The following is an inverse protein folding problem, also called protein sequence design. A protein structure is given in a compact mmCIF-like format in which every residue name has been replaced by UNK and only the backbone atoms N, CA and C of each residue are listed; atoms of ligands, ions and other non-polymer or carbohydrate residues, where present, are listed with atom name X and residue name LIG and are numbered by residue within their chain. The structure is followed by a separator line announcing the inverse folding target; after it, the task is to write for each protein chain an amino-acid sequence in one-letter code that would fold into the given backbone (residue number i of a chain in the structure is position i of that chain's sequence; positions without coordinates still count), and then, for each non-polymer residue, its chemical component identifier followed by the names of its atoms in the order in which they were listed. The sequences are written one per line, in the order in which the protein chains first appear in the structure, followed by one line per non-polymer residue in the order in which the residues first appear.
data_IF_076251054479
#
_entry.id   IF_076251054479
#
_cell.length_a   1.000
_cell.length_b   1.000
_cell.length_c   1.000
_cell.angle_alpha   90.00
_cell.angle_beta   90.00
_cell.angle_gamma   90.00
#
_symmetry.space_group_name_H-M   'P 1'
#
loop_
_entity.id
_entity.type
_entity.pdbx_description
1 polymer ?
#
# COMPACT_ATOMS: atom_id res chain seq x y z
N UNK A 1 -22.02 -27.60 10.85
CA UNK A 1 -20.54 -27.24 11.55
C UNK A 1 -21.02 -27.78 12.52
N UNK A 2 -20.03 -28.90 13.38
CA UNK A 2 -20.17 -29.44 14.44
C UNK A 2 -19.08 -29.15 15.79
N UNK A 3 -19.28 -28.75 16.74
CA UNK A 3 -17.83 -28.12 17.82
C UNK A 3 -16.50 -29.26 17.37
N UNK A 4 -16.80 -30.41 17.31
CA UNK A 4 -15.55 -30.89 16.70
C UNK A 4 -15.26 -30.87 15.32
N UNK A 5 -16.12 -30.61 14.22
CA UNK A 5 -15.13 -30.30 13.15
C UNK A 5 -14.42 -28.23 12.99
N UNK A 6 -15.41 -28.02 13.89
CA UNK A 6 -14.29 -26.69 14.56
C UNK A 6 -12.64 -27.02 15.38
N UNK A 7 -12.93 -27.61 16.37
CA UNK A 7 -11.85 -27.90 17.16
C UNK A 7 -10.33 -28.95 15.89
N UNK A 8 -11.13 -29.57 15.36
CA UNK A 8 -10.47 -29.88 13.94
C UNK A 8 -9.37 -28.94 13.21
N UNK A 9 -10.41 -27.91 12.74
CA UNK A 9 -10.02 -26.38 12.00
C UNK A 9 -9.06 -26.16 13.00
N UNK A 10 -9.54 -25.52 14.24
CA UNK A 10 -8.47 -24.64 14.83
C UNK A 10 -7.25 -25.48 15.28
N UNK A 11 -7.37 -26.99 15.32
CA UNK A 11 -5.98 -27.31 14.91
C UNK A 11 -4.93 -27.24 14.26
N UNK A 12 -5.67 -27.62 13.11
CA UNK A 12 -5.02 -27.26 11.64
C UNK A 12 -4.80 -25.81 11.23
N UNK A 13 -5.61 -25.16 11.99
CA UNK A 13 -5.07 -23.47 11.69
C UNK A 13 -3.69 -23.05 12.75
N UNK A 14 -4.08 -23.96 13.73
CA UNK A 14 -2.81 -23.24 14.53
C UNK A 14 -1.56 -23.96 14.56
N UNK A 15 -1.06 -24.80 13.33
CA UNK A 15 -0.22 -25.76 12.89
C UNK A 15 0.16 -24.35 11.37
N UNK A 16 -0.45 -23.84 10.92
CA UNK A 16 0.23 -22.89 10.25
C UNK A 16 0.63 -21.74 10.59
N UNK A 17 0.48 -21.54 12.04
CA UNK A 17 1.10 -20.59 13.05
C UNK A 17 1.98 -20.42 13.82
N UNK A 18 3.41 -20.74 13.76
CA UNK A 18 4.31 -20.73 14.43
C UNK A 18 4.81 -19.16 14.96
N UNK A 19 4.51 -19.04 16.31
CA UNK A 19 5.26 -17.70 16.48
C UNK A 19 6.41 -17.74 17.81
N UNK A 20 6.75 -16.97 18.02
CA UNK A 20 7.86 -16.68 19.70
C UNK A 20 8.14 -15.67 19.89
N UNK A 21 8.67 -15.05 21.17
CA UNK A 21 8.71 -13.10 21.50
C UNK A 21 9.73 -13.05 22.24
N UNK A 22 9.89 -12.31 22.35
CA UNK A 22 11.99 -11.41 23.28
C UNK A 22 11.40 -10.13 23.00
N UNK A 23 11.57 -9.70 24.66
CA UNK A 23 11.98 -8.55 24.89
C UNK A 23 13.12 -8.32 24.60
N UNK A 24 13.53 -7.02 23.92
CA UNK A 24 14.85 -6.77 23.25
C UNK A 24 15.21 -5.02 23.39
N UNK A 25 17.00 -5.23 23.76
CA UNK A 25 16.62 -3.53 24.07
C UNK A 25 17.16 -2.89 22.49
N UNK A 26 16.65 -2.14 22.96
CA UNK A 26 16.52 -1.28 21.21
C UNK A 26 18.23 -1.21 20.83
N UNK A 27 19.32 -1.23 21.80
CA UNK A 27 20.72 -1.26 21.16
C UNK A 27 21.01 -2.87 20.87
N UNK A 28 20.13 -3.73 21.17
CA UNK A 28 20.72 -5.03 20.04
C UNK A 28 19.78 -5.15 19.10
N UNK A 29 18.34 -4.59 18.47
CA UNK A 29 17.91 -4.22 17.58
C UNK A 29 18.86 -3.10 16.84
N UNK A 30 19.57 -2.66 17.01
CA UNK A 30 20.07 -1.59 16.02
C UNK A 30 21.30 -2.02 15.58
N UNK A 31 21.97 -2.94 16.33
CA UNK A 31 22.97 -4.12 16.43
C UNK A 31 22.65 -5.07 15.08
N UNK A 32 21.95 -5.74 15.22
CA UNK A 32 21.22 -6.70 14.54
C UNK A 32 20.61 -6.27 12.77
N UNK A 33 20.77 -5.09 13.10
CA UNK A 33 19.83 -3.99 11.91
C UNK A 33 21.24 -3.47 11.39
N UNK A 34 22.09 -3.43 11.92
CA UNK A 34 23.38 -2.76 11.58
C UNK A 34 24.49 -4.19 10.94
N UNK A 35 24.02 -5.03 11.25
CA UNK A 35 24.68 -6.39 10.76
C UNK A 35 23.89 -7.36 9.64
N UNK A 36 22.94 -6.67 9.30
CA UNK A 36 21.98 -7.22 8.35
C UNK A 36 21.37 -8.96 8.84
N UNK A 37 21.26 -8.42 10.21
CA UNK A 37 20.63 -10.11 10.57
C UNK A 37 18.65 -9.74 10.74
N UNK A 38 18.86 -8.07 10.94
CA UNK A 38 17.16 -7.72 10.78
C UNK A 38 17.35 -7.15 10.01
N UNK A 39 16.40 -7.02 8.72
CA UNK A 39 16.12 -5.98 7.70
C UNK A 39 14.89 -5.33 7.62
N UNK A 40 14.53 -4.31 7.45
CA UNK A 40 13.77 -3.68 6.40
C UNK A 40 13.36 -3.67 5.17
N UNK A 41 12.57 -4.55 4.16
CA UNK A 41 12.28 -4.27 3.26
C UNK A 41 12.46 -2.68 2.26
N UNK A 42 13.56 -2.46 1.29
CA UNK A 42 13.28 -0.77 0.58
C UNK A 42 12.01 -0.56 0.20
N UNK A 43 11.41 -1.51 -0.18
CA UNK A 43 10.08 -0.59 -0.63
C UNK A 43 8.95 -0.45 0.27
N UNK A 44 9.12 -1.34 1.56
CA UNK A 44 8.54 -1.14 2.83
C UNK A 44 8.93 -0.22 3.22
N UNK A 45 10.28 0.28 3.62
CA UNK A 45 10.36 1.25 4.09
C UNK A 45 9.92 2.84 3.57
N UNK A 46 9.76 2.16 2.44
CA UNK A 46 9.25 3.35 1.25
C UNK A 46 8.24 4.34 1.92
N UNK A 47 7.37 3.41 2.89
CA UNK A 47 6.42 3.81 3.98
C UNK A 47 6.06 4.55 5.30
N UNK A 48 7.84 4.71 5.34
CA UNK A 48 8.03 5.29 6.43
C UNK A 48 7.95 7.01 6.45
N UNK A 49 6.88 7.32 7.18
CA UNK A 49 6.15 8.55 6.94
C UNK A 49 5.82 8.73 8.39
N UNK A 50 6.08 8.54 9.64
CA UNK A 50 5.55 9.61 10.79
C UNK A 50 6.09 10.87 10.35
N UNK A 51 5.21 11.85 11.24
CA UNK A 51 5.16 13.12 11.52
C UNK A 51 6.84 13.30 12.36
N UNK A 52 7.34 14.97 12.28
CA UNK A 52 8.61 14.66 13.25
C UNK A 52 7.99 14.65 14.70
N UNK A 53 6.30 15.56 15.44
CA UNK A 53 5.54 14.98 16.11
C UNK A 53 5.95 13.87 16.24
N UNK A 54 5.19 12.98 15.86
CA UNK A 54 4.97 11.63 15.63
C UNK A 54 6.06 10.84 16.41
N UNK A 55 6.99 11.07 15.51
CA UNK A 55 8.34 10.48 15.70
C UNK A 55 8.50 10.95 17.39
N UNK A 56 8.90 12.44 17.58
CA UNK A 56 9.54 12.48 18.97
C UNK A 56 8.83 12.11 20.10
N UNK A 57 7.21 11.88 20.29
CA UNK A 57 6.24 11.35 20.88
C UNK A 57 6.89 9.95 21.21
N UNK A 58 6.71 9.05 19.83
CA UNK A 58 7.10 7.69 20.71
C UNK A 58 8.92 7.55 20.98
N UNK A 59 9.92 8.43 20.58
CA UNK A 59 11.04 8.55 21.63
C UNK A 59 10.74 9.26 23.15
N UNK A 60 9.48 9.99 23.61
CA UNK A 60 9.05 10.52 24.61
C UNK A 60 8.64 9.44 25.52
N UNK A 61 8.10 8.36 24.82
CA UNK A 61 7.06 7.29 25.51
C UNK A 61 8.44 6.33 25.52
N UNK A 62 9.38 5.96 24.81
CA UNK A 62 11.02 4.69 25.49
C UNK A 62 11.39 5.33 26.36
N UNK A 63 11.68 6.82 26.83
CA UNK A 63 12.44 7.03 27.62
C UNK A 63 11.67 7.79 28.64
N UNK A 64 10.48 7.86 28.89
CA UNK A 64 9.71 7.86 29.73
C UNK A 64 8.95 5.86 30.64
N UNK A 65 9.33 5.14 29.94
CA UNK A 65 9.63 4.07 29.92
C UNK A 65 8.03 3.80 29.80
N UNK A 66 6.96 4.14 28.78
CA UNK A 66 5.96 4.25 28.44
C UNK A 66 5.68 2.62 27.72
N UNK A 67 4.66 2.00 27.83
CA UNK A 67 4.46 0.81 27.01
C UNK A 67 4.35 1.32 25.61
N UNK A 68 5.05 0.69 24.48
CA UNK A 68 4.62 0.88 23.69
C UNK A 68 4.55 -0.60 22.74
N UNK A 69 3.51 -0.22 21.60
CA UNK A 69 3.31 -1.89 20.84
C UNK A 69 4.30 -2.33 20.35
N UNK A 70 4.28 -3.93 20.29
CA UNK A 70 5.29 -4.88 19.65
C UNK A 70 5.14 -4.49 18.24
N UNK A 71 7.08 -4.79 17.64
CA UNK A 71 7.21 -4.88 16.33
C UNK A 71 6.93 -6.77 15.94
N UNK A 72 6.58 -6.69 14.74
CA UNK A 72 6.69 -8.34 14.48
C UNK A 72 7.46 -8.28 13.15
N UNK A 73 8.70 -9.81 13.34
CA UNK A 73 9.24 -9.87 12.10
C UNK A 73 9.09 -11.61 11.91
N UNK A 74 9.34 -11.98 10.65
CA UNK A 74 9.62 -12.94 9.73
C UNK A 74 10.64 -13.42 9.77
N UNK A 75 11.03 -14.53 10.22
CA UNK A 75 12.15 -15.68 10.44
C UNK A 75 12.15 -16.36 9.12
N UNK A 76 13.44 -15.53 8.09
CA UNK A 76 13.62 -16.11 6.96
C UNK A 76 14.24 -17.84 6.96
N UNK A 77 14.43 -18.26 5.97
CA UNK A 77 15.16 -19.68 5.58
C UNK A 77 16.44 -19.85 6.40
N UNK A 78 17.26 -18.25 5.53
CA UNK A 78 18.70 -17.87 6.27
C UNK A 78 19.00 -18.09 7.58
N UNK A 79 17.85 -17.60 8.43
CA UNK A 79 17.95 -17.18 9.93
C UNK A 79 17.72 -15.67 10.09
N UNK A 80 18.04 -14.91 8.97
CA UNK A 80 17.36 -13.42 8.92
C UNK A 80 15.87 -12.99 9.14
N UNK A 81 15.76 -11.62 9.97
CA UNK A 81 14.67 -11.40 10.58
C UNK A 81 14.58 -10.44 9.42
N UNK A 82 13.13 -10.43 8.98
CA UNK A 82 12.30 -9.45 7.93
C UNK A 82 11.28 -9.24 8.39
N UNK A 83 11.42 -7.21 9.17
CA UNK A 83 10.36 -6.37 9.45
C UNK A 83 8.99 -6.87 8.84
N UNK A 84 7.83 -7.20 9.33
CA UNK A 84 6.53 -7.24 8.70
C UNK A 84 5.67 -5.89 9.76
N UNK A 85 5.50 -5.60 11.06
CA UNK A 85 5.15 -4.41 11.56
C UNK A 85 5.89 -4.15 12.55
N UNK A 86 5.82 -2.70 12.86
CA UNK A 86 6.18 -1.38 13.61
C UNK A 86 7.30 -0.85 13.03
N UNK A 87 7.06 -1.07 11.25
CA UNK A 87 8.28 0.29 10.41
C UNK A 87 8.47 1.64 10.87
N UNK A 88 7.43 2.26 11.29
CA UNK A 88 7.39 3.70 12.00
C UNK A 88 8.12 3.55 13.35
N UNK A 89 8.06 2.71 14.11
CA UNK A 89 8.81 2.76 15.61
C UNK A 89 10.28 2.28 15.39
N UNK A 90 10.64 1.11 14.48
CA UNK A 90 12.04 0.78 14.48
C UNK A 90 12.74 1.52 13.77
N UNK A 91 12.22 2.50 12.48
CA UNK A 91 12.86 3.79 11.57
C UNK A 91 13.78 4.91 12.19
N UNK A 92 12.10 4.76 13.40
CA UNK A 92 12.07 6.13 14.25
C UNK A 92 13.85 6.08 14.93
N UNK A 93 13.54 4.69 15.63
CA UNK A 93 14.98 4.48 16.43
C UNK A 93 16.15 4.42 15.51
N UNK A 94 15.93 3.62 14.46
CA UNK A 94 17.21 3.51 13.82
C UNK A 94 17.67 4.99 13.31
N UNK A 95 17.07 6.22 12.50
CA UNK A 95 16.84 7.48 12.47
C UNK A 95 17.24 8.17 13.32
N UNK A 96 16.63 8.19 14.87
CA UNK A 96 17.11 8.86 15.94
C UNK A 96 18.75 8.58 16.04
N UNK A 97 19.32 7.15 16.09
CA UNK A 97 20.52 6.17 16.21
C UNK A 97 21.54 7.07 15.11
N UNK A 98 20.87 7.42 14.25
CA UNK A 98 21.95 8.05 12.97
C UNK A 98 22.42 6.65 11.80
N UNK A 99 21.59 5.38 12.32
CA UNK A 99 21.62 3.84 11.52
C UNK A 99 20.90 3.42 10.29
N UNK A 100 19.70 4.58 10.32
CA UNK A 100 18.36 4.30 9.19
C UNK A 100 19.26 4.34 7.66
N UNK A 101 19.33 3.39 7.13
CA UNK A 101 19.25 3.05 5.89
C UNK A 101 18.22 3.51 4.75
N UNK A 102 18.93 5.03 3.68
CA UNK A 102 17.62 5.32 3.04
C UNK A 102 17.49 4.26 1.94
N UNK A 103 16.29 4.03 1.04
CA UNK A 103 16.17 3.07 0.30
C UNK A 103 16.75 2.89 -1.02
N UNK A 104 17.17 4.05 -1.53
CA UNK A 104 17.32 4.62 -2.51
C UNK A 104 19.39 4.63 -2.49
N UNK A 105 19.40 5.36 -1.21
CA UNK A 105 21.39 5.67 -1.40
C UNK A 105 21.88 6.12 0.18
N UNK A 106 22.52 5.98 0.64
CA UNK A 106 23.19 6.39 2.02
C UNK A 106 22.64 6.03 3.46
N UNK A 107 22.20 7.33 4.03
CA UNK A 107 21.37 7.49 5.46
C UNK A 107 20.35 8.29 5.47
N UNK A 108 19.18 7.87 5.88
CA UNK A 108 18.62 9.15 6.44
C UNK A 108 19.28 10.23 7.11
N UNK A 109 18.58 11.39 6.60
CA UNK A 109 19.00 12.66 7.99
C UNK A 109 19.18 12.32 9.09
N UNK A 110 20.11 12.24 10.15
CA UNK A 110 19.51 12.22 11.73
C UNK A 110 18.13 13.00 11.85
N UNK A 111 17.68 12.13 13.11
CA UNK A 111 16.25 13.01 13.38
C UNK A 111 16.40 14.19 14.35
N UNK A 112 15.93 15.34 14.30
CA UNK A 112 15.86 16.19 15.29
C UNK A 112 14.62 16.13 15.64
N UNK A 113 14.67 16.20 17.65
CA UNK A 113 13.51 15.98 18.30
C UNK A 113 12.79 17.24 18.52
N UNK A 114 11.26 17.36 18.40
CA UNK A 114 10.51 18.44 18.68
C UNK A 114 10.41 18.36 20.51
N UNK A 115 9.82 19.19 20.80
CA UNK A 115 9.49 19.71 22.59
C UNK A 115 7.93 18.75 22.11
N UNK A 116 7.78 18.17 23.60
CA UNK A 116 6.28 18.04 23.81
C UNK A 116 6.21 18.35 24.91
N UNK A 117 4.50 17.95 25.92
CA UNK A 117 4.36 18.62 26.79
C UNK A 117 4.85 18.19 28.39
N UNK A 118 4.99 16.94 27.96
CA UNK A 118 5.77 16.08 29.01
C UNK A 118 7.64 16.27 29.61
N UNK A 119 7.84 16.93 27.96
CA UNK A 119 9.38 16.49 27.86
C UNK A 119 9.64 17.84 26.64
N UNK A 120 8.99 19.24 27.45
CA UNK A 120 9.61 20.25 26.33
C UNK A 120 11.22 20.45 26.25
N UNK A 121 12.02 19.68 27.17
CA UNK A 121 13.46 19.70 26.61
C UNK A 121 13.80 19.19 25.45
N UNK A 122 13.16 18.04 24.86
CA UNK A 122 13.66 17.38 23.71
C UNK A 122 13.45 18.56 22.48
N UNK A 123 13.16 19.57 22.59
CA UNK A 123 13.02 20.51 21.15
C UNK A 123 14.80 20.92 21.03
N UNK A 124 15.09 20.24 19.33
CA UNK A 124 16.49 20.42 18.56
C UNK A 124 17.44 19.28 19.23
N UNK A 125 16.90 18.46 20.17
CA UNK A 125 17.45 17.78 20.31
C UNK A 125 17.84 16.50 19.36
N UNK A 126 19.43 15.96 19.44
CA UNK A 126 19.80 14.72 18.55
C UNK A 126 20.47 13.85 19.14
N UNK A 127 20.66 12.81 18.90
CA UNK A 127 20.88 11.14 19.06
C UNK A 127 22.88 11.66 19.66
N UNK A 128 23.77 12.79 18.46
CA UNK A 128 25.01 12.65 19.38
C UNK A 128 25.65 14.30 18.50
N UNK A 129 26.44 14.79 19.12
CA UNK A 129 27.16 16.00 18.63
C UNK A 129 27.74 16.02 17.22
N UNK A 130 27.99 14.60 16.30
CA UNK A 130 28.66 15.05 15.46
C UNK A 130 27.86 15.90 14.20
N UNK A 131 26.54 15.84 14.50
CA UNK A 131 25.84 16.73 13.57
C UNK A 131 25.11 17.94 14.21
N UNK A 132 25.90 18.84 15.11
CA UNK A 132 25.37 19.58 15.48
C UNK A 132 25.91 20.78 16.41
N UNK A 133 25.93 22.09 15.59
CA UNK A 133 26.98 22.81 15.93
C UNK A 133 27.23 23.34 17.75
N UNK A 134 26.17 23.02 18.17
CA UNK A 134 25.93 23.61 20.00
C UNK A 134 25.93 21.73 20.52
N UNK A 135 27.34 21.92 21.11
CA UNK A 135 27.28 20.68 22.28
C UNK A 135 25.52 20.66 23.06
N UNK A 136 24.83 21.65 23.45
CA UNK A 136 24.11 21.66 24.20
C UNK A 136 22.52 20.69 23.58
N UNK A 137 22.70 20.83 22.56
CA UNK A 137 21.59 20.11 21.61
C UNK A 137 21.37 18.38 21.46
N UNK A 138 22.19 17.59 22.17
CA UNK A 138 22.62 15.75 22.19
C UNK A 138 22.28 15.51 23.29
N UNK A 139 22.04 14.30 22.81
CA UNK A 139 21.73 13.61 24.07
C UNK A 139 23.19 13.24 24.66
N UNK A 140 23.88 13.16 25.74
CA UNK A 140 24.65 12.65 26.94
C UNK A 140 24.46 10.98 27.01
N UNK A 141 26.15 10.49 27.22
CA UNK A 141 26.51 9.34 27.60
C UNK A 141 25.26 8.24 28.38
N UNK A 142 24.79 9.25 29.65
CA UNK A 142 23.63 9.04 30.21
C UNK A 142 22.09 8.22 29.40
N UNK A 143 22.08 9.09 28.84
CA UNK A 143 20.41 9.30 28.26
C UNK A 143 20.58 8.52 26.89
N UNK A 144 21.79 8.57 26.53
CA UNK A 144 22.02 7.30 24.93
C UNK A 144 22.06 5.77 25.76
N UNK A 145 22.88 5.68 26.99
CA UNK A 145 22.46 4.32 27.48
C UNK A 145 21.28 4.07 27.97
N UNK A 146 20.21 4.77 28.56
CA UNK A 146 19.14 4.85 28.84
C UNK A 146 18.42 4.03 27.58
N UNK A 147 17.91 4.80 26.58
CA UNK A 147 17.70 4.89 25.64
C UNK A 147 17.80 3.54 24.94
N UNK A 148 19.39 3.16 24.60
CA UNK A 148 19.94 1.92 24.29
C UNK A 148 19.30 0.70 25.04
N UNK A 149 19.21 0.63 26.41
CA UNK A 149 18.44 -0.15 27.01
C UNK A 149 16.96 -0.61 27.19
N UNK A 150 16.36 0.66 26.80
CA UNK A 150 14.89 0.57 26.41
C UNK A 150 14.88 -0.63 25.94
N UNK A 151 13.70 -1.40 26.64
CA UNK A 151 12.97 -3.00 25.53
C UNK A 151 11.72 -2.25 24.80
N UNK A 152 12.01 -3.21 23.22
CA UNK A 152 10.67 -3.25 22.42
C UNK A 152 10.65 -4.62 22.18
N UNK A 153 9.16 -5.07 22.74
CA UNK A 153 8.46 -6.69 22.27
C UNK A 153 8.71 -6.96 20.79
N UNK A 154 9.69 -7.91 20.56
CA UNK A 154 9.51 -8.64 19.08
C UNK A 154 8.49 -9.20 19.37
N UNK A 155 8.06 -9.78 18.55
CA UNK A 155 7.35 -11.01 18.27
C UNK A 155 7.59 -11.75 16.37
N UNK A 156 8.01 -12.93 16.75
CA UNK A 156 8.64 -13.79 15.34
C UNK A 156 8.12 -14.62 15.08
N UNK A 157 7.67 -13.96 13.86
CA UNK A 157 6.65 -15.66 12.81
C UNK A 157 7.89 -16.26 12.38
N UNK A 158 7.84 -17.37 12.90
CA UNK A 158 9.00 -18.71 12.96
C UNK A 158 8.85 -19.22 10.89
N UNK A 159 9.66 -19.50 10.12
CA UNK A 159 9.74 -19.55 9.09
C UNK A 159 8.87 -21.71 8.57
N UNK A 160 8.61 -22.11 9.60
CA UNK A 160 7.33 -22.65 9.84
C UNK A 160 6.15 -22.19 9.55
N UNK A 161 6.05 -21.22 9.73
CA UNK A 161 4.63 -20.59 9.00
C UNK A 161 4.33 -20.79 7.66
N UNK A 162 3.21 -21.32 7.30
CA UNK A 162 3.04 -21.00 6.12
C UNK A 162 3.06 -19.29 5.45
N UNK A 163 2.42 -18.81 4.00
CA UNK A 163 2.92 -17.96 3.45
C UNK A 163 1.45 -17.14 3.62
N UNK A 164 0.52 -17.98 3.90
CA UNK A 164 -0.89 -17.27 3.75
C UNK A 164 -0.67 -16.81 5.43
N UNK A 165 -0.21 -17.51 6.08
CA UNK A 165 -0.13 -17.18 7.62
C UNK A 165 0.42 -16.10 7.89
N UNK A 166 1.30 -15.95 7.21
CA UNK A 166 2.25 -14.16 7.33
C UNK A 166 1.42 -13.16 7.01
N UNK A 167 0.41 -13.06 5.54
CA UNK A 167 -0.23 -12.50 5.24
C UNK A 167 -1.72 -11.95 6.43
N UNK A 168 -2.35 -13.26 6.85
CA UNK A 168 -3.25 -13.06 8.12
C UNK A 168 -2.84 -12.59 8.99
N UNK A 169 -1.60 -12.66 9.26
CA UNK A 169 -1.46 -12.11 10.88
C UNK A 169 -0.70 -10.64 10.36
N UNK A 170 -0.49 -10.08 9.32
CA UNK A 170 -0.33 -8.76 8.64
C UNK A 170 -1.45 -8.48 8.84
N UNK A 171 -2.46 -8.83 8.45
CA UNK A 171 -3.52 -7.99 8.10
C UNK A 171 -4.15 -7.70 9.54
N UNK A 172 -4.34 -8.91 10.04
CA UNK A 172 -5.07 -8.48 11.71
C UNK A 172 -4.19 -7.54 12.51
N UNK A 173 -2.94 -7.51 12.42
CA UNK A 173 -2.22 -6.57 13.35
C UNK A 173 -2.10 -4.94 12.98
N UNK A 174 -2.28 -4.94 11.30
CA UNK A 174 -2.74 -3.44 11.27
C UNK A 174 -3.89 -3.00 11.11
N UNK A 175 -5.30 -3.83 11.07
CA UNK A 175 -6.39 -3.76 11.65
C UNK A 175 -6.77 -3.42 13.38
N UNK A 176 -5.97 -3.31 13.49
CA UNK A 176 -5.22 -3.52 15.51
C UNK A 176 -5.26 -2.27 15.89
N UNK A 177 -4.59 -1.21 14.99
CA UNK A 177 -3.82 -0.06 15.88
C UNK A 177 -3.36 1.04 14.95
N UNK A 178 -3.01 1.19 13.79
CA UNK A 178 -2.47 1.72 12.95
C UNK A 178 -3.17 2.38 12.11
N UNK A 179 -3.59 3.94 11.97
CA UNK A 179 -4.44 4.52 10.81
C UNK A 179 -4.12 4.46 9.19
N UNK A 180 -3.50 3.54 8.74
CA UNK A 180 -3.04 2.92 7.92
C UNK A 180 -4.13 2.31 7.04
N UNK A 181 -4.38 3.19 5.50
CA UNK A 181 -5.56 2.98 5.15
C UNK A 181 -5.54 1.45 4.37
N UNK A 182 -6.59 0.96 3.88
CA UNK A 182 -6.69 -0.39 3.52
C UNK A 182 -5.60 -0.47 2.46
N UNK A 183 -5.60 0.10 1.08
CA UNK A 183 -4.26 0.01 0.49
C UNK A 183 -2.61 -0.28 0.98
N UNK A 184 -2.48 0.71 2.23
CA UNK A 184 -1.55 0.95 2.82
C UNK A 184 -0.86 -0.79 3.19
N UNK A 185 -2.31 -1.16 3.99
CA UNK A 185 -1.93 -2.34 4.50
C UNK A 185 -1.56 -3.66 3.18
N UNK A 186 -2.59 -3.34 2.37
CA UNK A 186 -2.15 -4.59 0.92
C UNK A 186 -0.75 -4.41 0.32
N UNK A 187 -0.38 -2.63 0.30
CA UNK A 187 0.64 -2.71 -0.27
C UNK A 187 2.08 -3.24 0.46
N UNK A 188 2.07 -2.85 1.82
CA UNK A 188 3.01 -3.56 2.12
C UNK A 188 3.38 -5.52 2.36
N UNK A 189 1.96 -5.99 1.82
CA UNK A 189 1.58 -7.26 1.81
C UNK A 189 2.17 -7.56 0.36
N UNK A 190 2.15 -6.90 -0.48
CA UNK A 190 2.54 -7.03 -1.60
C UNK A 190 4.31 -7.14 -1.78
N UNK A 191 4.60 -5.78 -0.66
CA UNK A 191 6.33 -5.83 -0.87
C UNK A 191 6.62 -7.58 -0.44
N UNK A 192 6.02 -8.07 0.56
CA UNK A 192 6.60 -9.18 1.08
C UNK A 192 6.46 -10.20 0.78
N UNK A 193 4.96 -10.34 -0.48
CA UNK A 193 4.55 -11.77 -1.04
C UNK A 193 5.92 -11.67 -2.94
N UNK A 194 6.12 -10.09 -3.13
CA UNK A 194 6.70 -9.75 -4.10
C UNK A 194 6.84 -8.78 -4.47
N UNK A 195 8.57 -8.20 -4.03
CA UNK A 195 8.13 -6.25 -4.15
C UNK A 195 8.77 -6.72 -5.40
N UNK A 196 9.10 -7.13 -6.54
CA UNK A 196 8.89 -6.81 -8.09
C UNK A 196 8.05 -6.49 -8.60
N UNK A 197 6.53 -7.22 -8.20
CA UNK A 197 5.13 -7.35 -8.56
C UNK A 197 4.67 -5.87 -7.91
N UNK A 198 5.39 -5.59 -6.57
CA UNK A 198 4.97 -3.81 -5.95
C UNK A 198 5.63 -3.03 -6.94
N UNK A 199 6.82 -3.42 -7.04
CA UNK A 199 7.78 -2.15 -8.07
C UNK A 199 6.91 -2.22 -9.32
N UNK A 200 6.86 -2.97 -10.26
CA UNK A 200 5.41 -2.80 -11.31
C UNK A 200 4.19 -2.14 -11.48
N UNK A 201 3.57 -2.63 -10.06
CA UNK A 201 2.32 -1.39 -10.25
C UNK A 201 2.56 -0.06 -9.53
N UNK A 202 3.78 0.48 -9.14
CA UNK A 202 4.51 1.38 -8.82
C UNK A 202 4.84 2.66 -10.11
N UNK A 203 5.54 1.56 -11.05
CA UNK A 203 6.10 2.25 -11.92
C UNK A 203 4.58 2.51 -13.31
N UNK A 204 3.74 1.42 -12.71
CA UNK A 204 2.80 1.72 -14.08
C UNK A 204 1.63 3.58 -13.37
N UNK A 205 1.73 3.57 -11.88
CA UNK A 205 0.90 5.10 -11.35
C UNK A 205 1.91 6.34 -12.12
N UNK A 206 3.66 6.03 -12.71
CA UNK A 206 4.23 7.00 -13.55
C UNK A 206 4.07 7.00 -14.93
N UNK A 207 3.38 6.29 -15.38
CA UNK A 207 2.86 6.72 -17.11
C UNK A 207 2.17 8.08 -16.94
N UNK A 208 2.56 8.09 -17.66
CA UNK A 208 2.08 10.00 -18.20
C UNK A 208 0.64 9.59 -18.66
N UNK A 209 0.06 9.16 -19.59
CA UNK A 209 -1.05 9.03 -19.77
C UNK A 209 -1.70 8.66 -18.64
N UNK A 210 -1.78 7.68 -17.30
CA UNK A 210 -2.05 7.50 -16.52
C UNK A 210 -2.44 8.69 -15.46
N UNK A 211 -1.33 9.00 -15.20
CA UNK A 211 -1.01 10.30 -14.05
C UNK A 211 -1.96 11.34 -14.49
N UNK A 212 -2.16 11.57 -15.59
CA UNK A 212 -2.74 12.49 -16.77
C UNK A 212 -4.03 12.56 -16.62
N UNK A 213 -4.59 11.32 -16.66
CA UNK A 213 -5.72 11.16 -16.66
C UNK A 213 -6.66 10.67 -14.98
N UNK A 214 -5.95 10.35 -14.07
CA UNK A 214 -5.97 9.77 -12.58
C UNK A 214 -5.69 11.03 -12.01
N UNK A 215 -6.56 11.92 -12.17
CA UNK A 215 -6.22 13.14 -11.46
C UNK A 215 -6.39 12.89 -9.50
N UNK A 216 -5.57 12.21 -8.84
CA UNK A 216 -5.69 12.53 -7.48
C UNK A 216 -5.26 13.57 -6.72
N UNK A 217 -6.32 13.97 -5.28
CA UNK A 217 -5.94 14.94 -4.56
C UNK A 217 -4.43 14.55 -3.70
N UNK A 218 -3.93 15.55 -3.13
CA UNK A 218 -2.62 15.10 -2.30
C UNK A 218 -2.97 14.05 -1.33
N UNK A 219 -4.22 14.46 -0.37
CA UNK A 219 -4.30 13.28 0.33
C UNK A 219 -4.37 11.55 -0.14
N UNK A 220 -4.90 11.51 -1.31
CA UNK A 220 -5.42 10.30 -1.96
C UNK A 220 -4.31 9.98 -2.35
N UNK A 221 -3.30 10.75 -2.80
CA UNK A 221 -1.60 9.75 -3.15
C UNK A 221 -0.89 10.11 -2.11
N UNK A 222 -1.23 10.31 -0.84
CA UNK A 222 -0.61 9.54 0.52
C UNK A 222 -1.23 8.61 0.74
N UNK A 223 -2.75 8.52 0.84
CA UNK A 223 -3.21 7.08 1.01
C UNK A 223 -2.41 5.99 0.03
N UNK A 224 -1.51 6.02 -0.87
CA UNK A 224 -1.63 5.10 -2.03
C UNK A 224 -2.40 4.73 -3.13
N UNK A 225 -3.81 5.40 -3.26
CA UNK A 225 -5.10 5.31 -3.86
C UNK A 225 -4.15 5.05 -5.69
N UNK A 226 -3.40 5.84 -5.98
CA UNK A 226 -2.82 5.53 -7.19
C UNK A 226 -2.52 4.06 -7.09
N UNK A 227 -1.83 3.34 -6.49
CA UNK A 227 -1.66 2.02 -6.83
C UNK A 227 -2.54 0.97 -6.55
N UNK A 228 -3.65 1.22 -5.45
CA UNK A 228 -4.82 0.52 -5.60
C UNK A 228 -5.66 0.88 -7.24
N UNK A 229 -5.51 1.62 -7.72
CA UNK A 229 -6.49 2.21 -8.95
C UNK A 229 -5.42 0.91 -10.11
N UNK A 230 -4.18 1.11 -10.24
CA UNK A 230 -3.35 -0.06 -11.33
C UNK A 230 -3.81 -1.41 -10.69
N UNK A 231 -3.95 -1.60 -9.45
CA UNK A 231 -4.20 -3.11 -9.14
C UNK A 231 -5.96 -3.29 -9.56
N UNK A 232 -6.92 -2.55 -9.13
CA UNK A 232 -8.55 -2.55 -9.24
C UNK A 232 -7.85 -3.18 -11.04
N UNK A 233 -7.59 -2.02 -11.89
CA UNK A 233 -7.46 -2.45 -13.14
C UNK A 233 -6.95 -3.65 -13.62
N UNK A 234 -6.17 -4.69 -13.02
CA UNK A 234 -5.47 -5.61 -13.16
C UNK A 234 -7.07 -7.29 -12.90
N UNK A 235 -7.02 -6.86 -11.36
CA UNK A 235 -7.78 -7.36 -10.81
C UNK A 235 -9.43 -7.79 -11.45
N UNK A 236 -9.73 -6.47 -12.40
CA UNK A 236 -11.25 -6.53 -12.77
C UNK A 236 -10.48 -7.24 -14.13
N UNK A 237 -9.95 -7.45 -14.79
CA UNK A 237 -9.17 -8.77 -15.84
C UNK A 237 -8.76 -9.39 -15.60
N UNK A 238 -8.29 -9.83 -14.55
CA UNK A 238 -8.10 -11.18 -14.20
C UNK A 238 -8.51 -12.00 -13.00
N UNK A 239 -9.22 -11.36 -12.58
CA UNK A 239 -9.79 -11.85 -11.21
C UNK A 239 -11.58 -11.91 -10.96
N UNK A 240 -11.81 -12.73 -11.69
CA UNK A 240 -13.54 -12.44 -11.99
C UNK A 240 -14.58 -11.71 -10.46
N UNK A 241 -14.96 -11.15 -10.28
CA UNK A 241 -15.83 -11.30 -8.52
C UNK A 241 -16.36 -12.26 -8.52
N UNK A 242 -16.46 -12.37 -7.15
CA UNK A 242 -17.11 -13.55 -6.66
C UNK A 242 -18.31 -13.15 -5.49
N UNK A 243 -19.45 -13.44 -5.60
CA UNK A 243 -20.30 -12.51 -4.59
C UNK A 243 -20.21 -12.47 -2.65
N UNK A 244 -20.15 -11.33 -2.13
CA UNK A 244 -20.22 -11.93 -1.20
C UNK A 244 -18.79 -11.38 -0.22
N UNK A 245 -17.83 -11.40 -1.18
CA UNK A 245 -16.70 -10.23 -0.82
C UNK A 245 -17.07 -8.37 -0.38
N UNK A 246 -16.43 -8.02 -0.12
CA UNK A 246 -16.17 -6.28 0.09
C UNK A 246 -15.05 -6.14 -0.90
N UNK A 247 -15.09 -4.73 -0.98
CA UNK A 247 -14.24 -4.53 -2.12
C UNK A 247 -13.20 -4.32 -1.96
N UNK A 248 -12.43 -4.50 -0.42
CA UNK A 248 -10.92 -4.51 -0.24
C UNK A 248 -10.71 -5.95 0.13
N UNK A 249 -11.69 -6.97 0.58
CA UNK A 249 -11.40 -8.25 0.54
C UNK A 249 -11.16 -8.61 -0.77
N UNK A 250 -11.81 -8.36 -2.19
CA UNK A 250 -11.97 -8.38 -3.02
C UNK A 250 -10.77 -8.66 -4.05
N UNK A 251 -10.12 -7.50 -3.21
CA UNK A 251 -8.47 -6.93 -4.02
C UNK A 251 -8.04 -7.39 -3.20
N UNK A 252 -7.61 -7.90 -2.16
CA UNK A 252 -6.99 -8.78 -0.82
C UNK A 252 -6.93 -9.98 -1.78
N UNK A 253 -7.75 -10.58 -2.08
CA UNK A 253 -7.74 -12.02 -2.73
C UNK A 253 -7.51 -11.98 -4.03
N UNK A 254 -7.45 -10.84 -4.79
CA UNK A 254 -6.90 -10.58 -6.09
C UNK A 254 -5.82 -10.55 -5.98
N UNK A 255 -5.20 -9.65 -5.60
CA UNK A 255 -3.57 -9.03 -5.11
C UNK A 255 -2.98 -10.27 -4.82
N UNK A 256 -3.14 -11.58 -4.17
CA UNK A 256 -2.86 -12.93 -3.91
C UNK A 256 -2.56 -13.60 -4.73
N UNK A 257 -3.33 -13.37 -5.85
CA UNK A 257 -3.55 -14.59 -7.30
C UNK A 257 -2.42 -13.54 -8.18
N UNK A 258 -2.59 -11.95 -8.01
CA UNK A 258 -1.93 -11.56 -9.08
C UNK A 258 -0.49 -11.36 -8.75
N UNK A 259 0.65 -11.54 -7.78
CA UNK A 259 1.74 -11.53 -7.07
C UNK A 259 2.51 -12.94 -8.03
N UNK A 260 1.12 -13.58 -7.82
CA UNK A 260 1.73 -15.17 -8.82
C UNK A 260 2.10 -15.52 -10.08
N UNK A 261 1.64 -14.26 -11.06
CA UNK A 261 1.68 -13.93 -12.44
C UNK A 261 3.08 -14.05 -12.91
N UNK A 262 3.30 -15.20 -13.79
CA UNK A 262 4.56 -15.04 -14.49
C UNK A 262 5.28 -13.23 -15.63
N UNK A 263 6.39 -13.42 -15.97
CA UNK A 263 6.45 -12.23 -16.80
C UNK A 263 5.84 -12.43 -18.21
N UNK A 264 5.46 -13.17 -18.58
CA UNK A 264 4.59 -13.03 -19.70
C UNK A 264 3.17 -12.75 -19.13
N UNK A 265 2.89 -13.24 -18.37
CA UNK A 265 1.36 -12.80 -17.97
C UNK A 265 1.64 -11.37 -17.55
N UNK A 266 2.50 -10.97 -17.01
CA UNK A 266 2.64 -9.09 -16.31
C UNK A 266 2.91 -8.15 -17.67
N UNK A 267 3.43 -8.98 -18.55
CA UNK A 267 3.93 -8.54 -20.41
C UNK A 267 2.39 -7.92 -21.02
N UNK A 268 1.98 -8.87 -20.96
CA UNK A 268 0.50 -8.88 -21.42
C UNK A 268 -0.20 -7.97 -20.83
N UNK A 269 -0.30 -7.96 -19.66
CA UNK A 269 -1.24 -7.01 -18.36
C UNK A 269 -0.80 -5.00 -18.75
N UNK A 270 1.06 -5.23 -18.85
CA UNK A 270 1.54 -3.94 -18.81
C UNK A 270 1.29 -3.77 -20.78
N UNK A 271 0.92 -3.96 -21.78
CA UNK A 271 0.78 -3.88 -22.99
C UNK A 271 -0.69 -3.59 -23.20
N UNK A 272 -1.57 -4.24 -22.34
CA UNK A 272 -2.91 -3.57 -22.67
C UNK A 272 -3.27 -2.30 -21.27
N UNK A 273 -2.22 -2.25 -20.20
CA UNK A 273 -2.16 -1.01 -19.71
C UNK A 273 -2.49 0.35 -20.03
N UNK A 274 -0.86 0.04 -20.86
CA UNK A 274 -0.22 1.10 -21.36
C UNK A 274 -1.32 1.56 -22.91
N UNK A 275 -1.80 0.59 -23.70
CA UNK A 275 -2.68 1.06 -24.79
C UNK A 275 -3.83 1.12 -24.12
N UNK A 276 -4.73 1.27 -22.96
CA UNK A 276 -5.53 2.03 -22.58
C UNK A 276 -5.63 2.83 -22.14
N UNK A 277 -4.37 3.22 -21.23
CA UNK A 277 -4.69 4.99 -20.69
C UNK A 277 -3.82 5.95 -21.76
N UNK A 278 -2.62 5.05 -22.56
CA UNK A 278 -2.59 6.01 -24.07
C UNK A 278 -3.65 6.30 -25.35
N UNK A 279 -4.95 5.64 -25.49
CA UNK A 279 -5.48 5.76 -25.92
C UNK A 279 -6.84 7.08 -25.34
N UNK A 280 -7.28 6.46 -23.94
CA UNK A 280 -8.16 7.46 -22.97
C UNK A 280 -7.33 9.10 -23.16
N UNK A 281 -6.32 8.83 -23.06
CA UNK A 281 -5.63 9.85 -22.87
C UNK A 281 -5.17 10.66 -23.91
N UNK A 282 -5.09 10.52 -25.08
CA UNK A 282 -5.04 10.80 -26.85
C UNK A 282 -6.21 11.57 -27.24
N UNK A 283 -7.02 10.19 -26.91
CA UNK A 283 -8.45 10.24 -27.49
C UNK A 283 -9.87 11.28 -26.90
N UNK A 284 -9.46 11.07 -25.63
CA UNK A 284 -10.20 11.67 -24.57
C UNK A 284 -10.15 13.10 -23.82
N UNK A 285 -8.54 13.16 -23.90
CA UNK A 285 -7.77 14.44 -22.87
C UNK A 285 -7.79 13.39 -21.41
N UNK A 286 -7.58 14.45 -20.53
CA UNK A 286 -6.87 14.32 -19.09
C UNK A 286 -8.58 14.29 -18.31
N UNK A 287 -9.47 14.70 -18.59
CA UNK A 287 -10.49 14.84 -18.09
C UNK A 287 -11.93 13.55 -18.19
N UNK A 288 -11.20 12.57 -18.49
CA UNK A 288 -11.91 11.07 -19.61
C UNK A 288 -12.99 10.81 -17.96
N UNK A 289 -12.13 10.77 -16.95
CA UNK A 289 -13.06 10.23 -15.61
C UNK A 289 -13.87 10.73 -14.54
N UNK A 290 -13.82 12.36 -15.40
CA UNK A 290 -14.19 13.38 -14.64
C UNK A 290 -15.95 13.28 -15.55
N UNK A 291 -16.87 13.75 -14.56
CA UNK A 291 -18.19 13.58 -14.67
C UNK A 291 -18.90 14.96 -15.99
N UNK A 292 -19.30 14.21 -17.19
CA UNK A 292 -19.54 15.39 -18.24
C UNK A 292 -21.34 15.55 -17.61
N UNK A 293 -21.57 16.63 -18.12
CA UNK A 293 -23.23 17.62 -17.89
C UNK A 293 -23.69 17.68 -18.73
N UNK A 294 -23.01 17.41 -20.38
CA UNK A 294 -23.23 18.02 -21.59
C UNK A 294 -22.58 18.90 -22.36
N UNK A 295 -22.55 19.70 -21.50
CA UNK A 295 -21.22 20.77 -22.19
C UNK A 295 -19.54 21.00 -21.10
N UNK A 296 -19.61 20.18 -20.40
CA UNK A 296 -18.11 20.53 -19.82
C UNK A 296 -18.11 19.60 -18.76
N UNK A 297 -16.56 18.88 -18.38
CA UNK A 297 -16.35 18.29 -17.63
C UNK A 297 -16.82 18.94 -15.76
N UNK A 298 -16.88 18.19 -14.96
CA UNK A 298 -17.10 18.50 -13.50
C UNK A 298 -16.69 17.74 -12.46
N UNK A 299 -15.86 18.34 -11.30
CA UNK A 299 -15.60 17.95 -10.47
C UNK A 299 -14.03 16.82 -10.53
N UNK A 300 -14.18 15.97 -9.69
CA UNK A 300 -12.93 14.99 -9.54
C UNK A 300 -12.75 13.52 -9.93
N UNK A 301 -11.92 13.53 -10.11
CA UNK A 301 -11.91 11.77 -10.82
C UNK A 301 -13.28 10.58 -10.02
N UNK A 302 -13.58 10.31 -10.96
CA UNK A 302 -14.48 9.40 -10.16
C UNK A 302 -14.23 7.85 -10.59
N UNK A 303 -14.36 6.93 -9.26
CA UNK A 303 -14.09 5.39 -9.25
C UNK A 303 -15.14 4.47 -10.44
N UNK A 304 -16.42 5.14 -9.80
CA UNK A 304 -17.02 4.45 -10.93
C UNK A 304 -16.95 4.35 -12.81
N UNK A 305 -16.38 5.78 -13.55
CA UNK A 305 -15.73 5.86 -14.50
C UNK A 305 -14.76 5.61 -14.29
N UNK A 306 -14.01 5.34 -14.08
CA UNK A 306 -12.70 4.52 -14.28
C UNK A 306 -13.09 2.96 -14.12
N UNK A 307 -13.83 2.64 -13.29
CA UNK A 307 -14.04 1.04 -13.15
C UNK A 307 -14.82 0.67 -14.28
N UNK A 308 -15.68 1.53 -14.66
CA UNK A 308 -16.94 1.37 -16.50
C UNK A 308 -15.59 1.35 -17.27
N UNK A 309 -15.27 2.43 -17.66
CA UNK A 309 -14.66 3.04 -18.82
C UNK A 309 -12.95 2.43 -19.04
N UNK A 310 -11.95 2.59 -17.83
CA UNK A 310 -11.01 1.41 -18.03
C UNK A 310 -11.05 0.09 -18.49
N UNK A 311 -12.30 -0.44 -17.31
CA UNK A 311 -12.97 -1.88 -17.60
C UNK A 311 -12.80 -2.29 -19.24
N UNK A 312 -13.94 -1.50 -19.54
CA UNK A 312 -14.72 -1.38 -20.74
C UNK A 312 -14.00 -1.32 -22.01
N UNK A 313 -12.80 -0.49 -21.94
CA UNK A 313 -12.28 -0.26 -23.19
C UNK A 313 -11.41 -1.02 -22.72
N UNK A 314 -10.33 -1.66 -22.32
CA UNK A 314 -9.33 -2.94 -21.96
C UNK A 314 -10.17 -4.31 -22.75
N UNK A 315 -11.22 -4.63 -22.28
CA UNK A 315 -11.82 -5.78 -22.73
C UNK A 315 -12.31 -5.81 -23.76
N UNK A 316 -12.62 -4.99 -24.87
CA UNK A 316 -12.69 -4.97 -26.02
C UNK A 316 -11.93 -4.33 -27.09
N UNK A 317 -10.28 -4.06 -26.92
CA UNK A 317 -9.34 -4.25 -27.30
C UNK A 317 -9.46 -4.44 -28.81
N UNK A 318 -9.55 -5.40 -29.35
CA UNK A 318 -9.26 -5.80 -30.07
C UNK A 318 -10.65 -5.43 -31.56
N UNK A 319 -11.52 -5.60 -30.99
CA UNK A 319 -12.69 -4.97 -31.80
C UNK A 319 -12.93 -2.97 -31.68
N UNK A 320 -12.16 -2.39 -31.17
CA UNK A 320 -11.53 -1.05 -31.03
C UNK A 320 -10.57 -0.86 -32.08
N UNK A 321 -9.52 -1.23 -32.21
CA UNK A 321 -8.49 -1.49 -32.80
C UNK A 321 -9.04 -1.40 -34.34
N UNK A 322 -10.29 -2.23 -34.30
CA UNK A 322 -10.52 -2.37 -35.74
C UNK A 322 -11.62 -1.09 -36.59
N UNK A 323 -12.09 -0.20 -35.33
CA UNK A 323 -12.77 0.84 -36.10
C UNK A 323 -11.60 1.75 -36.66
N UNK A 324 -12.18 1.86 -37.64
CA UNK A 324 -10.93 3.55 -38.97
C UNK A 324 -10.76 4.43 -37.89
N UNK A 325 -9.15 4.55 -38.09
CA UNK A 325 -8.44 5.18 -37.26
C UNK A 325 -8.85 6.80 -36.96
N UNK A 326 -9.29 7.38 -38.19
CA UNK A 326 -10.40 8.67 -38.49
C UNK A 326 -11.51 8.89 -37.57
N UNK A 327 -12.10 7.43 -37.46
CA UNK A 327 -13.32 7.38 -36.70
C UNK A 327 -13.16 7.21 -35.32
N UNK A 328 -12.07 6.64 -34.96
CA UNK A 328 -11.51 6.02 -33.47
C UNK A 328 -12.12 7.37 -32.04
N UNK A 329 -11.44 8.51 -32.56
CA UNK A 329 -11.25 9.87 -31.92
C UNK A 329 -12.84 9.74 -31.68
N UNK A 330 -14.07 10.17 -32.16
CA UNK A 330 -15.18 10.25 -32.59
C UNK A 330 -16.01 9.14 -31.80
N UNK A 331 -15.42 8.35 -31.84
CA UNK A 331 -16.39 6.58 -31.43
C UNK A 331 -15.98 6.90 -29.92
N UNK A 332 -14.60 7.31 -28.87
CA UNK A 332 -14.31 7.46 -28.25
C UNK A 332 -14.73 8.62 -26.97
N UNK A 333 -14.77 9.81 -27.46
CA UNK A 333 -15.77 10.83 -27.24
C UNK A 333 -16.75 10.22 -26.96
N UNK A 334 -17.46 9.77 -28.21
CA UNK A 334 -19.13 9.86 -27.86
C UNK A 334 -19.51 8.77 -26.82
N UNK A 335 -18.85 7.72 -26.32
CA UNK A 335 -18.87 7.15 -25.69
C UNK A 335 -19.01 6.94 -24.36
N UNK A 336 -17.55 7.68 -24.25
CA UNK A 336 -17.21 8.30 -22.80
C UNK A 336 -17.93 9.40 -22.37
N UNK A 337 -18.66 10.00 -23.31
CA UNK A 337 -19.35 11.18 -22.61
C UNK A 337 -21.33 10.67 -22.49
N UNK A 338 -21.42 10.02 -23.43
CA UNK A 338 -22.82 9.14 -23.65
C UNK A 338 -23.01 8.36 -22.31
N UNK A 339 -21.78 7.97 -21.34
CA UNK A 339 -21.84 7.03 -20.66
C UNK A 339 -22.86 7.53 -19.43
N UNK A 340 -22.28 9.17 -18.99
CA UNK A 340 -22.83 9.92 -18.21
C UNK A 340 -24.66 10.38 -18.51
N UNK A 341 -25.10 9.92 -19.61
CA UNK A 341 -26.44 9.78 -19.73
C UNK A 341 -27.27 8.59 -19.60
N UNK A 342 -26.32 7.50 -19.18
CA UNK A 342 -26.75 6.38 -19.74
C UNK A 342 -27.56 5.95 -17.95
N UNK A 343 -28.82 5.32 -18.42
CA UNK A 343 -29.55 5.14 -16.87
C UNK A 343 -29.35 4.35 -16.17
N UNK A 344 -28.21 2.69 -16.71
CA UNK A 344 -27.82 1.74 -16.18
C UNK A 344 -26.78 2.32 -15.44
N UNK A 345 -25.58 2.96 -15.95
CA UNK A 345 -24.74 3.44 -15.32
C UNK A 345 -24.66 4.18 -14.15
N UNK A 346 -25.67 5.08 -14.44
CA UNK A 346 -26.08 6.37 -13.51
C UNK A 346 -26.70 5.35 -11.71
N UNK A 347 -27.65 4.46 -12.27
CA UNK A 347 -28.34 3.84 -11.61
C UNK A 347 -27.00 2.86 -10.45
N UNK A 348 -25.58 2.72 -11.03
CA UNK A 348 -24.95 2.02 -10.56
C UNK A 348 -23.96 2.46 -10.20
N UNK A 349 -23.48 3.87 -10.12
CA UNK A 349 -22.57 4.41 -10.03
C UNK A 349 -22.57 5.90 -9.10
N UNK A 350 -23.87 6.17 -8.54
CA UNK A 350 -24.52 7.62 -7.84
C UNK A 350 -23.68 7.06 -6.38
N UNK A 351 -23.40 8.80 -5.38
CA UNK A 351 -23.21 8.21 -4.36
C UNK A 351 -24.32 7.40 -3.29
N UNK A 352 -23.76 6.85 -2.83
CA UNK A 352 -24.41 5.82 -1.69
C UNK A 352 -24.10 4.04 -2.51
N UNK A 353 -23.88 4.10 -3.84
CA UNK A 353 -23.87 2.85 -4.17
C UNK A 353 -22.55 2.18 -3.60
N UNK A 354 -23.29 1.12 -3.50
CA UNK A 354 -21.47 -0.34 -2.38
C UNK A 354 -20.36 -0.54 -3.93
N UNK A 355 -19.27 -0.14 -3.57
CA UNK A 355 -18.48 -0.91 -4.92
C UNK A 355 -18.57 -2.37 -5.16
N UNK A 356 -19.61 -3.32 -4.01
CA UNK A 356 -19.76 -4.41 -4.39
C UNK A 356 -21.08 -4.68 -5.49
N UNK A 357 -21.92 -3.39 -5.43
CA UNK A 357 -22.77 -3.44 -6.41
C UNK A 357 -22.40 -3.30 -8.01
N UNK A 358 -21.40 -1.97 -8.15
CA UNK A 358 -20.54 -1.74 -9.15
C UNK A 358 -19.76 -2.83 -9.68
N UNK A 359 -19.13 -3.90 -9.13
CA UNK A 359 -18.25 -4.74 -9.48
C UNK A 359 -18.88 -5.89 -10.51
N UNK A 360 -20.48 -5.94 -9.76
CA UNK A 360 -21.67 -7.12 -10.07
C UNK A 360 -22.50 -6.93 -11.32
N UNK A 361 -22.81 -5.40 -11.57
CA UNK A 361 -23.57 -4.86 -12.42
C UNK A 361 -22.83 -3.85 -13.58
N UNK A 362 -21.78 -3.22 -13.11
CA UNK A 362 -21.33 -2.25 -13.86
C UNK A 362 -20.09 -2.77 -14.67
N UNK A 363 -19.46 -3.29 -13.87
CA UNK A 363 -18.16 -3.95 -14.95
C UNK A 363 -18.74 -5.53 -16.20
N UNK A 364 -20.13 -6.13 -16.01
CA UNK A 364 -20.43 -6.57 -17.25
C UNK A 364 -21.05 -5.43 -18.25
N UNK A 365 -21.45 -4.58 -17.50
CA UNK A 365 -22.74 -3.92 -18.27
C UNK A 365 -21.45 -2.74 -19.07
N UNK A 366 -20.19 -2.68 -18.28
CA UNK A 366 -19.27 -1.46 -19.32
C UNK A 366 -18.53 -2.63 -20.42
N UNK A 367 -18.54 -3.34 -20.40
CA UNK A 367 -18.23 -4.41 -21.31
C UNK A 367 -18.81 -4.37 -22.58
N UNK A 368 -20.38 -4.49 -22.50
CA UNK A 368 -20.73 -4.26 -23.63
C UNK A 368 -21.49 -3.11 -23.77
N UNK A 369 -21.21 -1.93 -23.14
CA UNK A 369 -21.29 -0.79 -23.25
C UNK A 369 -20.42 -0.33 -24.04
N UNK A 370 -18.74 -0.55 -23.96
CA UNK A 370 -17.78 0.09 -25.46
C UNK A 370 -17.81 -1.06 -26.15
N UNK A 371 -18.46 -1.77 -26.44
CA UNK A 371 -18.15 -3.11 -27.78
C UNK A 371 -18.78 -1.89 -28.81
N UNK A 372 -17.99 -1.85 -29.77
CA UNK A 372 -18.15 -1.18 -31.46
C UNK A 372 -19.62 -1.78 -31.81
#
# INVERSE_FOLDING_TARGET
MTVQELATELKDARRQVVTDGYDMSLGELASMYRARELVIDPNYQRLFRWHPSQRTRFIESLLLGIPVPPIFVFQRESGVWELIDGLQRLSTVLQLMGELRHPDEGLYPPLTLEGTNLLPGLAGMKWSQENVAAADLAFDIPMQLELKRARMRVEILRKESDEDAKYELFQRLNTGGSHLSEQEVRNSVLVMLNSQFYDWLVQRTTLHAFSQTVQLTPKQHEEQQAVEIVLRFLAYRRHPYKRGLDVNEYLDVAARQLVKLDDRALNEELNMFDWTFNSLFELCGTEVFKRWDGQRHLGGFSISAFDAIAYGVAVNRDAIEAIPAQDRRDWFVNRVRGLWGDQTFQANSGSGVRGTTRMTNLLPYAAQYFQP
#
